data_IF_342720483260
#
_entry.id   IF_342720483260
#
_cell.length_a   1.000
_cell.length_b   1.000
_cell.length_c   1.000
_cell.angle_alpha   90.00
_cell.angle_beta   90.00
_cell.angle_gamma   90.00
#
_symmetry.space_group_name_H-M   'P 1'
#
loop_
_entity.id
_entity.type
_entity.pdbx_description
1 polymer ?
#
# COMPACT_ATOMS: atom_id res chain seq x y z
N UNK A 1 12.19 -27.02 5.24
CA UNK A 1 12.21 -26.75 4.11
C UNK A 1 11.14 -25.37 3.19
N UNK A 2 10.09 -26.04 3.41
CA UNK A 2 8.42 -25.16 2.92
C UNK A 2 8.57 -23.85 3.04
N UNK A 3 8.52 -23.25 4.59
CA UNK A 3 8.59 -22.04 4.31
C UNK A 3 9.52 -20.90 3.81
N UNK A 4 11.02 -21.79 3.77
CA UNK A 4 11.95 -21.31 3.06
C UNK A 4 11.88 -20.98 1.81
N UNK A 5 11.46 -21.71 0.94
CA UNK A 5 10.82 -22.09 -0.22
C UNK A 5 10.13 -20.92 -0.63
N UNK A 6 8.63 -21.05 0.41
CA UNK A 6 7.39 -20.25 0.38
C UNK A 6 8.10 -18.48 0.12
N UNK A 7 8.97 -18.31 0.86
CA UNK A 7 9.69 -16.80 1.27
C UNK A 7 10.38 -16.40 0.43
N UNK A 8 10.93 -17.32 -0.25
CA UNK A 8 12.31 -17.22 -0.97
C UNK A 8 11.75 -16.98 -2.75
N UNK A 9 10.67 -17.48 -3.49
CA UNK A 9 9.24 -17.66 -4.24
C UNK A 9 8.73 -16.43 -3.73
N UNK A 10 8.42 -15.70 -3.26
CA UNK A 10 7.50 -14.88 -2.37
C UNK A 10 8.66 -13.24 -2.96
N UNK A 11 10.09 -13.26 -2.44
CA UNK A 11 10.93 -12.48 -2.34
C UNK A 11 11.61 -12.22 -3.79
N UNK A 12 11.52 -13.18 -4.30
CA UNK A 12 12.48 -13.44 -5.55
C UNK A 12 11.68 -12.07 -6.78
N UNK A 13 10.72 -11.86 -6.59
CA UNK A 13 9.42 -11.50 -7.47
C UNK A 13 9.96 -9.93 -6.97
N UNK A 14 10.42 -9.31 -5.43
CA UNK A 14 9.81 -8.21 -5.29
C UNK A 14 11.53 -7.40 -5.87
N UNK A 15 11.95 -6.20 -5.71
CA UNK A 15 12.69 -5.28 -6.30
C UNK A 15 13.42 -3.68 -5.56
N UNK A 16 14.10 -3.03 -5.98
CA UNK A 16 14.41 -1.88 -4.90
C UNK A 16 13.42 -1.12 -4.89
N UNK A 17 12.17 -1.41 -4.75
CA UNK A 17 11.16 -0.26 -4.25
C UNK A 17 10.75 -0.80 -2.80
N UNK A 18 11.47 -1.96 -2.31
CA UNK A 18 11.20 -2.04 -1.09
C UNK A 18 12.41 -2.34 -0.03
N UNK A 19 12.18 -1.94 0.93
CA UNK A 19 13.43 -2.10 2.00
C UNK A 19 13.07 -2.81 3.14
N UNK A 20 13.74 -4.33 3.14
CA UNK A 20 13.72 -5.58 3.88
C UNK A 20 14.49 -5.79 5.08
N UNK A 21 14.37 -5.97 5.93
CA UNK A 21 15.20 -6.85 7.13
C UNK A 21 15.25 -8.32 7.21
N UNK A 22 16.16 -8.58 8.02
CA UNK A 22 15.83 -10.35 8.24
C UNK A 22 15.45 -10.65 9.58
N UNK A 23 14.93 -11.24 10.18
CA UNK A 23 14.72 -11.75 11.72
C UNK A 23 14.41 -12.94 12.07
N UNK A 24 14.97 -13.84 13.08
CA UNK A 24 14.27 -15.20 13.66
C UNK A 24 14.37 -15.01 15.08
N UNK A 25 13.55 -16.00 15.79
CA UNK A 25 13.47 -16.20 16.66
C UNK A 25 14.74 -17.45 17.08
N UNK A 26 14.87 -17.54 18.69
CA UNK A 26 16.20 -18.02 19.09
C UNK A 26 17.74 -17.31 19.08
N UNK A 27 17.36 -16.02 18.35
CA UNK A 27 18.97 -15.27 18.81
C UNK A 27 19.34 -15.11 19.97
N UNK A 28 20.97 -14.87 19.94
CA UNK A 28 21.65 -14.06 20.94
C UNK A 28 21.36 -12.70 20.38
N UNK A 29 21.71 -12.24 21.55
CA UNK A 29 21.58 -10.25 21.46
C UNK A 29 22.95 -10.26 20.63
N UNK A 30 22.43 -9.32 19.39
CA UNK A 30 23.14 -8.92 18.26
C UNK A 30 23.41 -7.45 18.37
N UNK A 31 24.70 -7.09 17.59
CA UNK A 31 24.91 -5.71 17.27
C UNK A 31 24.49 -5.20 15.79
N UNK A 32 23.24 -4.64 15.59
CA UNK A 32 22.68 -4.37 14.39
C UNK A 32 22.89 -2.62 13.86
N UNK A 33 24.01 -2.40 12.86
CA UNK A 33 24.31 -1.23 12.04
C UNK A 33 25.08 -0.54 13.90
N UNK A 34 25.86 -0.75 14.52
CA UNK A 34 26.42 -0.12 15.11
C UNK A 34 25.72 -0.20 16.84
N UNK A 35 24.31 -0.45 16.50
CA UNK A 35 23.66 -0.41 18.23
C UNK A 35 23.30 -1.64 18.56
N UNK A 36 23.85 -2.30 19.83
CA UNK A 36 23.61 -3.46 20.76
C UNK A 36 22.52 -3.57 20.65
N UNK A 37 21.22 -4.20 19.88
CA UNK A 37 19.83 -4.18 20.02
C UNK A 37 19.41 -6.23 20.55
N UNK A 38 18.90 -6.80 19.79
CA UNK A 38 18.04 -7.29 20.23
C UNK A 38 18.15 -9.07 19.78
N UNK A 39 17.59 -9.70 20.14
CA UNK A 39 17.20 -11.12 20.21
C UNK A 39 17.10 -11.84 18.77
N UNK A 40 16.45 -11.01 17.99
CA UNK A 40 15.17 -11.44 16.76
C UNK A 40 15.89 -10.83 15.64
N UNK A 41 16.22 -9.70 15.17
CA UNK A 41 16.72 -8.69 14.23
C UNK A 41 18.09 -9.33 13.94
N UNK A 42 18.51 -10.31 12.79
CA UNK A 42 19.81 -10.37 12.27
C UNK A 42 20.05 -9.79 11.20
N UNK A 43 19.43 -8.83 10.46
CA UNK A 43 19.95 -8.09 9.39
C UNK A 43 19.01 -6.73 9.38
N UNK A 44 19.24 -5.36 9.22
CA UNK A 44 18.43 -4.62 9.65
C UNK A 44 18.24 -3.98 8.21
N UNK A 45 16.76 -3.13 8.21
CA UNK A 45 16.35 -2.87 7.07
C UNK A 45 17.15 -2.26 5.87
N UNK A 46 17.77 -2.62 4.83
CA UNK A 46 17.47 -2.63 3.36
C UNK A 46 17.24 -2.44 2.36
N UNK A 47 17.58 -1.09 1.77
CA UNK A 47 17.12 -1.15 0.07
C UNK A 47 16.97 -2.63 -0.38
N UNK A 48 16.21 -3.32 -1.07
CA UNK A 48 16.12 -4.93 -1.67
C UNK A 48 16.78 -4.45 -2.93
N UNK A 49 18.58 -4.66 -2.74
CA UNK A 49 18.62 -4.91 -4.55
C UNK A 49 20.15 -4.99 -4.36
N UNK A 50 21.07 -5.59 -4.86
CA UNK A 50 22.46 -6.00 -5.44
C UNK A 50 22.45 -6.69 -4.20
N UNK A 51 23.92 -6.52 -3.34
CA UNK A 51 24.60 -7.44 -2.38
C UNK A 51 23.05 -7.22 -1.20
N UNK A 52 22.23 -6.47 -0.80
CA UNK A 52 21.48 -6.26 0.22
C UNK A 52 20.30 -7.66 0.61
N UNK A 53 20.49 -7.37 -1.22
CA UNK A 53 19.04 -8.69 -1.88
C UNK A 53 19.71 -9.87 -1.36
N UNK A 54 21.29 -10.04 -1.62
CA UNK A 54 21.93 -11.37 -2.15
C UNK A 54 22.26 -11.84 -0.37
N UNK A 55 22.36 -11.03 0.54
CA UNK A 55 22.45 -11.37 2.38
C UNK A 55 20.80 -11.57 2.63
N UNK A 56 20.13 -11.08 2.11
CA UNK A 56 18.58 -11.26 2.46
C UNK A 56 18.34 -12.72 1.95
N UNK A 57 18.74 -13.80 1.24
CA UNK A 57 18.62 -14.75 0.80
C UNK A 57 19.61 -16.00 1.23
N UNK A 58 20.60 -15.28 1.53
CA UNK A 58 22.05 -16.16 2.48
C UNK A 58 21.30 -16.14 3.73
N UNK A 59 20.71 -15.38 4.20
CA UNK A 59 20.54 -15.22 5.85
C UNK A 59 19.13 -16.19 5.86
N UNK A 60 18.37 -16.25 4.86
CA UNK A 60 17.19 -17.43 4.62
C UNK A 60 17.74 -18.57 4.90
N UNK A 61 18.65 -19.04 3.55
CA UNK A 61 19.18 -20.47 2.98
C UNK A 61 19.76 -21.14 4.01
N UNK A 62 21.13 -20.37 4.42
CA UNK A 62 22.30 -20.80 5.05
C UNK A 62 21.90 -21.01 6.66
N UNK A 63 21.04 -20.26 7.26
CA UNK A 63 20.61 -19.81 8.89
C UNK A 63 20.64 -21.73 9.13
N UNK A 64 21.26 -22.05 10.24
CA UNK A 64 20.87 -22.68 10.89
C UNK A 64 20.00 -23.01 11.70
N UNK A 65 19.16 -23.78 11.72
CA UNK A 65 17.35 -23.92 12.71
C UNK A 65 18.00 -24.61 14.05
N UNK A 66 17.96 -23.93 15.11
CA UNK A 66 17.76 -24.62 16.30
C UNK A 66 16.36 -25.76 16.55
N UNK A 67 16.60 -26.35 17.37
CA UNK A 67 15.43 -26.87 17.91
C UNK A 67 15.44 -26.62 19.24
N UNK A 68 14.44 -25.69 19.42
CA UNK A 68 14.34 -24.45 20.96
C UNK A 68 12.81 -24.54 20.65
N UNK A 69 12.62 -23.62 21.89
CA UNK A 69 11.45 -23.20 21.89
C UNK A 69 10.60 -22.34 20.72
N UNK A 70 9.47 -21.47 20.95
CA UNK A 70 8.90 -20.69 19.58
C UNK A 70 8.49 -19.26 20.59
N UNK A 71 9.36 -18.67 21.10
CA UNK A 71 9.48 -17.10 21.59
C UNK A 71 8.95 -15.83 20.85
N UNK A 72 8.05 -16.46 20.16
CA UNK A 72 7.19 -15.30 19.54
C UNK A 72 6.91 -14.11 20.04
N UNK A 73 6.73 -13.72 21.32
CA UNK A 73 6.26 -12.49 22.23
C UNK A 73 7.55 -11.64 22.12
N UNK A 74 8.53 -12.62 22.34
CA UNK A 74 9.73 -12.09 22.81
C UNK A 74 10.61 -11.42 21.51
N UNK A 75 10.21 -12.13 20.52
CA UNK A 75 10.95 -12.03 19.26
C UNK A 75 10.28 -10.50 18.51
N UNK A 76 8.50 -10.71 18.28
CA UNK A 76 8.34 -9.87 18.34
C UNK A 76 8.26 -7.93 18.66
N UNK A 77 8.54 -8.47 20.17
CA UNK A 77 8.66 -7.18 20.93
C UNK A 77 10.33 -6.87 20.33
N UNK A 78 11.29 -7.29 20.15
CA UNK A 78 12.75 -7.49 19.91
C UNK A 78 12.57 -6.36 18.16
N UNK A 79 11.69 -6.76 17.34
CA UNK A 79 11.66 -6.60 16.40
C UNK A 79 10.80 -4.75 16.59
N UNK A 80 9.83 -4.75 17.67
CA UNK A 80 9.38 -3.43 17.36
C UNK A 80 10.39 -2.48 17.91
N UNK A 81 11.20 -3.13 19.77
CA UNK A 81 12.05 -2.15 19.66
C UNK A 81 13.20 -1.62 18.69
N UNK A 82 13.83 -2.41 17.51
CA UNK A 82 14.74 -1.85 16.63
C UNK A 82 13.61 -1.06 15.81
N UNK A 83 12.11 -0.58 15.76
CA UNK A 83 11.65 0.41 14.98
C UNK A 83 12.01 1.88 15.86
N UNK A 84 12.25 1.58 17.31
CA UNK A 84 12.05 3.05 18.12
C UNK A 84 13.70 3.45 18.01
N UNK A 85 14.00 3.24 16.97
CA UNK A 85 15.45 3.54 17.14
C UNK A 85 15.65 5.01 16.63
N UNK A 86 16.22 6.05 17.12
CA UNK A 86 16.53 7.62 16.78
C UNK A 86 17.87 7.54 15.82
N UNK A 87 18.84 7.16 15.70
CA UNK A 87 19.76 6.96 14.95
C UNK A 87 19.81 6.55 13.55
N UNK A 88 20.81 7.25 12.90
CA UNK A 88 20.59 7.51 11.41
C UNK A 88 21.10 6.18 10.97
N UNK A 89 20.86 5.37 11.47
CA UNK A 89 21.78 3.72 10.62
C UNK A 89 20.27 2.68 10.87
N UNK A 90 19.39 3.62 11.98
CA UNK A 90 18.08 2.71 12.24
C UNK A 90 16.69 2.67 10.73
N UNK A 91 15.94 2.34 11.17
CA UNK A 91 14.87 2.00 10.20
C UNK A 91 14.58 3.35 9.61
N UNK A 92 14.17 4.46 10.48
CA UNK A 92 13.61 6.00 9.51
C UNK A 92 14.86 6.55 8.83
N UNK A 93 16.38 6.19 9.07
CA UNK A 93 16.99 7.26 8.22
C UNK A 93 16.91 6.86 6.55
N UNK A 94 17.29 7.75 6.31
CA UNK A 94 16.74 7.90 4.77
C UNK A 94 17.51 6.65 3.92
N UNK A 95 18.69 6.50 3.99
CA UNK A 95 19.32 4.76 4.00
C UNK A 95 19.67 4.52 5.15
N UNK A 96 18.97 3.39 5.43
CA UNK A 96 18.97 2.65 6.95
C UNK A 96 20.12 1.41 6.77
N UNK A 97 21.03 1.35 7.58
CA UNK A 97 22.45 0.45 7.71
C UNK A 97 23.65 1.85 7.02
N UNK A 98 23.05 2.76 6.91
CA UNK A 98 24.24 3.51 6.76
C UNK A 98 24.02 5.21 7.85
N UNK A 99 25.77 5.30 8.41
CA UNK A 99 25.71 6.22 9.30
C UNK A 99 25.43 7.97 8.67
N UNK A 100 25.61 8.06 7.59
CA UNK A 100 25.85 9.75 5.97
C UNK A 100 24.79 9.81 6.33
N UNK A 101 23.59 9.67 6.67
CA UNK A 101 22.81 10.82 6.22
C UNK A 101 21.72 11.15 7.82
N UNK A 102 22.14 12.40 8.05
CA UNK A 102 20.79 12.60 9.30
C UNK A 102 19.30 12.39 8.97
N UNK A 103 18.85 12.70 7.64
CA UNK A 103 17.70 12.83 7.36
C UNK A 103 17.26 11.81 7.68
N UNK A 104 15.94 11.77 8.41
CA UNK A 104 14.80 10.74 8.98
C UNK A 104 13.64 10.76 8.22
N UNK A 105 13.14 10.07 7.70
CA UNK A 105 11.70 10.17 7.23
C UNK A 105 10.85 9.33 7.78
N UNK A 106 9.85 10.61 8.08
CA UNK A 106 8.77 11.08 9.31
C UNK A 106 7.55 10.07 8.38
N UNK A 107 7.26 9.60 6.91
CA UNK A 107 6.11 9.46 6.19
C UNK A 107 6.36 7.95 6.07
N UNK A 108 6.97 7.11 6.52
CA UNK A 108 7.69 5.79 6.33
C UNK A 108 6.55 4.97 7.15
N UNK A 109 6.06 4.07 6.17
CA UNK A 109 5.28 3.12 6.75
C UNK A 109 5.77 1.89 7.25
N UNK A 110 5.86 0.95 7.72
CA UNK A 110 6.52 0.34 8.84
C UNK A 110 5.26 -1.10 8.86
N UNK A 111 6.30 -2.13 8.45
CA UNK A 111 5.55 -3.48 8.65
C UNK A 111 6.44 -4.97 8.97
N UNK A 112 6.09 -5.42 9.53
CA UNK A 112 6.38 -7.06 10.04
C UNK A 112 5.86 -7.89 9.60
N UNK A 113 6.35 -9.18 9.07
CA UNK A 113 5.65 -10.59 8.69
C UNK A 113 6.02 -11.38 9.37
N UNK A 114 5.49 -11.50 10.42
CA UNK A 114 5.44 -12.97 11.10
C UNK A 114 5.46 -13.86 10.63
N UNK A 115 5.93 -14.99 10.71
CA UNK A 115 5.61 -16.46 10.30
C UNK A 115 6.09 -17.83 11.48
N UNK A 116 4.85 -18.47 11.45
CA UNK A 116 5.48 -19.60 12.27
C UNK A 116 4.81 -21.02 11.99
N UNK A 117 5.13 -21.71 12.24
CA UNK A 117 4.57 -23.26 11.99
C UNK A 117 4.14 -24.33 13.26
N UNK A 118 4.38 -23.63 14.56
CA UNK A 118 4.06 -24.34 15.96
C UNK A 118 3.51 -22.79 16.52
N UNK A 119 2.92 -23.69 17.65
CA UNK A 119 2.13 -22.74 19.00
C UNK A 119 3.34 -21.97 19.96
N UNK A 120 3.07 -20.89 20.05
CA UNK A 120 4.32 -19.84 20.56
C UNK A 120 4.80 -20.44 22.35
N UNK A 121 5.69 -20.10 22.75
CA UNK A 121 6.18 -20.65 24.38
C UNK A 121 7.34 -19.54 24.71
N UNK A 122 7.33 -19.60 25.89
CA UNK A 122 8.39 -18.92 26.54
C UNK A 122 7.70 -17.58 26.99
N UNK A 123 8.95 -16.96 27.73
CA UNK A 123 8.55 -15.98 28.41
C UNK A 123 8.18 -14.35 27.72
N UNK A 124 7.53 -13.82 28.26
CA UNK A 124 6.08 -12.68 28.08
C UNK A 124 7.82 -11.49 27.77
N UNK A 125 7.64 -10.58 27.21
CA UNK A 125 8.54 -9.07 27.17
C UNK A 125 7.85 -8.35 28.38
N UNK A 126 6.60 -8.72 29.14
CA UNK A 126 6.06 -7.82 30.44
C UNK A 126 5.34 -6.26 29.87
N UNK A 127 4.69 -6.53 28.12
CA UNK A 127 3.81 -4.96 28.44
C UNK A 127 2.43 -5.05 28.80
N UNK A 128 1.90 -6.07 29.83
CA UNK A 128 0.66 -6.11 30.20
C UNK A 128 -0.63 -6.14 29.30
N UNK A 129 -1.83 -6.26 29.57
CA UNK A 129 -2.89 -5.91 29.23
C UNK A 129 -3.03 -4.97 28.29
N UNK A 130 -2.24 -4.56 26.97
CA UNK A 130 -2.28 -3.42 26.53
C UNK A 130 -3.50 -3.07 25.25
N UNK A 131 -4.03 -3.86 25.03
CA UNK A 131 -5.43 -3.87 24.13
C UNK A 131 -6.76 -3.57 25.29
N UNK A 132 -6.07 -3.91 26.15
CA UNK A 132 -7.56 -3.47 27.00
C UNK A 132 -7.46 -1.96 27.93
N UNK A 133 -6.65 -1.86 27.68
CA UNK A 133 -6.40 -0.11 28.28
C UNK A 133 -5.65 0.86 27.27
N UNK A 134 -6.19 2.60 27.36
CA UNK A 134 -6.02 3.03 26.48
C UNK A 134 -4.75 3.62 26.15
N UNK A 135 -4.67 4.04 24.58
CA UNK A 135 -3.55 4.72 24.73
C UNK A 135 -3.21 5.95 25.04
N UNK A 136 -2.07 6.96 25.02
CA UNK A 136 -1.68 8.36 24.66
C UNK A 136 -2.03 9.25 23.98
N UNK A 137 -2.86 10.64 23.61
CA UNK A 137 -3.18 10.83 22.94
C UNK A 137 -1.83 11.49 21.67
N UNK A 138 -1.79 11.09 20.79
CA UNK A 138 -1.44 11.22 19.48
C UNK A 138 -2.17 12.38 18.95
N UNK A 139 -0.38 13.58 18.85
CA UNK A 139 -1.29 15.11 17.48
C UNK A 139 -0.96 14.33 16.71
N UNK A 140 -2.23 14.45 15.57
CA UNK A 140 -1.76 15.03 14.15
C UNK A 140 -1.60 15.86 13.32
N UNK A 141 -1.38 16.09 11.95
CA UNK A 141 -1.55 16.81 11.27
C UNK A 141 -3.07 17.79 11.16
N UNK A 142 -3.39 19.19 11.23
CA UNK A 142 -4.14 19.81 10.77
C UNK A 142 -5.43 19.96 12.41
N UNK A 143 -4.41 19.42 14.05
CA UNK A 143 -5.16 19.32 15.02
C UNK A 143 -5.71 17.78 15.01
N UNK A 144 -5.74 16.55 14.16
CA UNK A 144 -6.86 15.48 14.18
C UNK A 144 -5.89 14.78 14.90
N UNK A 145 -6.39 14.59 16.77
CA UNK A 145 -5.89 13.91 17.30
C UNK A 145 -6.58 12.47 16.99
N UNK A 146 -5.43 11.79 17.86
CA UNK A 146 -6.19 10.23 17.87
C UNK A 146 -5.77 9.73 19.48
N UNK A 147 -6.52 9.16 19.74
CA UNK A 147 -6.31 8.55 21.04
C UNK A 147 -7.26 6.65 21.19
N UNK A 148 -6.13 6.13 21.01
CA UNK A 148 -6.77 4.23 21.13
C UNK A 148 -7.62 4.14 22.25
N UNK A 149 -9.13 3.72 22.60
CA UNK A 149 -9.78 3.27 23.57
C UNK A 149 -9.94 2.17 22.93
N UNK A 150 -10.28 0.94 24.36
CA UNK A 150 -10.27 -0.59 24.32
C UNK A 150 -11.66 -0.62 23.11
N UNK A 151 -11.61 -1.10 21.96
CA UNK A 151 -12.97 -1.58 21.33
C UNK A 151 -13.12 -2.64 20.51
N UNK A 152 -13.66 -3.89 20.74
CA UNK A 152 -13.46 -4.88 19.65
C UNK A 152 -13.99 -4.56 18.41
N UNK A 153 -12.88 -5.41 17.84
CA UNK A 153 -12.41 -6.41 17.78
C UNK A 153 -10.84 -6.64 18.69
N UNK A 154 -10.53 -5.53 18.78
CA UNK A 154 -8.95 -5.03 18.94
C UNK A 154 -8.59 -5.47 20.71
N UNK A 155 -9.81 -5.93 21.47
CA UNK A 155 -9.79 -5.42 22.83
C UNK A 155 -9.83 -7.37 23.19
N UNK A 156 -9.41 -7.74 24.47
CA UNK A 156 -9.41 -8.85 25.24
C UNK A 156 -8.91 -8.79 26.46
N UNK A 157 -9.26 -9.74 27.41
CA UNK A 157 -9.49 -9.72 29.03
C UNK A 157 -7.64 -9.91 29.59
N UNK A 158 -7.05 -10.60 28.52
CA UNK A 158 -5.55 -11.69 28.76
C UNK A 158 -4.01 -10.71 28.79
N UNK A 159 -3.71 -10.61 29.47
CA UNK A 159 -2.23 -10.28 29.88
C UNK A 159 -1.15 -10.68 29.06
N UNK A 160 -0.41 -9.87 28.29
CA UNK A 160 1.24 -10.11 28.13
C UNK A 160 0.65 -10.85 26.79
N UNK A 161 -0.46 -11.17 25.94
CA UNK A 161 -0.35 -11.76 24.62
C UNK A 161 0.75 -11.33 24.02
N UNK A 162 0.69 -12.37 22.22
CA UNK A 162 1.24 -11.51 21.20
C UNK A 162 0.50 -10.25 20.96
N UNK A 163 -0.91 -10.46 20.53
CA UNK A 163 -1.40 -9.34 20.46
C UNK A 163 -1.30 -8.13 21.16
N UNK A 164 -1.10 -8.01 22.43
CA UNK A 164 -0.72 -6.97 23.26
C UNK A 164 0.59 -6.59 22.43
N UNK A 165 1.44 -7.59 22.57
CA UNK A 165 2.79 -7.14 21.89
C UNK A 165 2.62 -5.96 20.82
N UNK A 166 1.94 -6.79 19.46
CA UNK A 166 1.40 -5.91 18.53
C UNK A 166 0.81 -4.86 18.77
N UNK A 167 0.02 -4.65 19.24
CA UNK A 167 -0.55 -3.34 19.96
C UNK A 167 0.09 -2.66 20.28
N UNK A 168 1.25 -2.88 21.25
CA UNK A 168 1.83 -1.47 21.95
C UNK A 168 3.02 -1.51 21.01
N UNK A 169 3.12 -1.83 19.65
CA UNK A 169 3.89 -1.11 18.74
C UNK A 169 2.73 -0.63 17.70
N UNK A 170 1.84 -0.71 17.82
CA UNK A 170 0.87 -0.29 16.86
C UNK A 170 -0.05 1.34 17.40
N UNK A 171 -0.21 1.18 18.62
CA UNK A 171 -1.07 2.07 19.57
C UNK A 171 -0.71 3.58 19.90
N UNK A 172 0.87 3.65 19.55
CA UNK A 172 1.67 4.49 20.42
C UNK A 172 2.83 5.12 19.15
N UNK A 173 3.38 6.38 19.51
CA UNK A 173 3.96 6.81 18.74
C UNK A 173 5.59 6.93 18.95
N UNK A 174 6.31 5.89 17.79
CA UNK A 174 7.72 5.51 18.11
C UNK A 174 8.72 6.21 17.84
N UNK A 175 7.93 7.33 17.30
CA UNK A 175 9.24 8.74 16.88
C UNK A 175 8.40 9.95 17.45
N UNK A 176 8.25 10.33 18.45
CA UNK A 176 8.14 11.33 19.06
C UNK A 176 8.65 12.60 18.35
N UNK A 177 10.00 12.21 18.19
CA UNK A 177 11.13 13.36 17.43
C UNK A 177 10.47 13.42 15.90
N UNK A 178 9.52 12.55 15.46
CA UNK A 178 9.49 13.17 14.15
C UNK A 178 8.36 13.71 14.09
N UNK A 179 7.52 14.36 12.51
CA UNK A 179 6.31 14.68 12.81
C UNK A 179 5.70 13.44 12.05
N UNK A 180 3.79 13.79 12.38
CA UNK A 180 3.39 12.70 12.24
C UNK A 180 2.55 12.56 11.17
N UNK A 181 3.43 12.12 9.83
CA UNK A 181 2.83 12.39 8.75
C UNK A 181 2.55 11.06 7.75
N UNK A 182 2.42 9.78 8.95
CA UNK A 182 2.63 8.69 8.09
C UNK A 182 1.22 8.65 7.44
N UNK A 183 1.19 8.32 5.73
CA UNK A 183 -0.05 8.30 5.15
C UNK A 183 -1.11 7.44 5.62
N UNK A 184 -2.42 7.58 5.93
CA UNK A 184 -3.18 6.92 6.24
C UNK A 184 -4.12 6.01 5.24
N UNK A 185 -5.00 4.71 5.68
CA UNK A 185 -5.78 4.61 4.51
C UNK A 185 -7.20 4.01 5.53
N UNK A 186 -7.96 2.87 4.21
CA UNK A 186 -8.99 2.53 5.00
C UNK A 186 -8.91 1.15 6.40
N UNK A 187 -7.77 0.86 6.22
CA UNK A 187 -7.76 -0.24 7.42
C UNK A 187 -6.76 0.07 8.11
N UNK A 188 -6.00 1.62 8.29
CA UNK A 188 -5.31 1.44 8.99
C UNK A 188 -5.12 3.45 9.04
N UNK A 189 -5.49 3.72 10.32
CA UNK A 189 -5.61 5.44 10.61
C UNK A 189 -4.91 5.90 10.88
N UNK A 190 -3.75 5.34 11.49
CA UNK A 190 -2.22 6.07 12.10
C UNK A 190 -1.71 6.71 11.46
N UNK A 191 -1.53 7.64 11.95
CA UNK A 191 -0.57 8.81 10.88
C UNK A 191 0.75 8.99 11.54
N UNK A 192 0.55 8.34 12.75
CA UNK A 192 1.86 8.39 13.63
C UNK A 192 3.08 7.33 13.50
N UNK A 193 4.54 7.38 13.23
CA UNK A 193 5.28 5.91 13.35
C UNK A 193 5.22 5.05 14.50
N UNK A 194 4.47 3.75 13.94
CA UNK A 194 3.88 2.70 14.46
C UNK A 194 4.59 1.38 13.41
N UNK A 195 4.21 0.41 13.75
CA UNK A 195 4.56 -1.55 13.32
C UNK A 195 2.72 -2.00 12.80
N UNK A 196 2.64 -2.07 11.64
CA UNK A 196 1.63 -3.00 11.48
C UNK A 196 2.22 -4.64 11.09
N UNK A 197 1.94 -5.74 11.94
CA UNK A 197 1.58 -7.15 11.72
C UNK A 197 0.94 -7.58 10.77
N UNK A 198 1.65 -8.10 9.63
CA UNK A 198 1.20 -9.37 8.93
C UNK A 198 1.55 -10.91 10.16
N UNK A 199 0.71 -11.80 10.03
CA UNK A 199 0.89 -13.16 10.30
C UNK A 199 0.48 -13.77 9.95
N UNK A 200 1.24 -14.96 9.28
CA UNK A 200 1.21 -16.44 9.05
C UNK A 200 1.42 -17.79 9.59
N UNK A 201 0.46 -18.63 9.99
CA UNK A 201 0.24 -19.77 10.03
C UNK A 201 0.48 -20.74 9.25
N UNK A 202 1.78 -21.58 9.16
CA UNK A 202 1.91 -22.87 8.34
C UNK A 202 1.56 -23.91 8.74
N UNK A 203 0.86 -24.16 8.41
CA UNK A 203 0.34 -25.89 8.80
C UNK A 203 -0.27 -26.30 10.15
N UNK A 204 -0.74 -25.22 10.80
CA UNK A 204 -1.41 -25.02 12.10
C UNK A 204 -2.85 -24.19 12.27
N UNK A 205 -3.77 -24.29 12.85
CA UNK A 205 -4.95 -23.84 13.04
C UNK A 205 -5.72 -23.04 14.50
N UNK A 206 -6.03 -22.36 14.70
CA UNK A 206 -6.45 -21.53 16.03
C UNK A 206 -7.73 -22.60 16.61
N UNK A 207 -8.39 -22.07 17.22
CA UNK A 207 -10.14 -22.42 17.93
C UNK A 207 -11.15 -21.56 16.73
N UNK A 208 -10.53 -20.87 16.30
CA UNK A 208 -11.78 -19.63 15.70
C UNK A 208 -11.10 -19.62 14.06
N UNK A 209 -12.36 -19.30 13.77
CA UNK A 209 -11.92 -19.29 11.87
C UNK A 209 -12.38 -17.93 11.59
N UNK A 210 -11.09 -17.78 10.79
CA UNK A 210 -11.10 -16.15 10.05
C UNK A 210 -11.96 -15.23 9.50
N UNK A 211 -12.52 -16.83 8.61
CA UNK A 211 -13.61 -16.54 7.27
C UNK A 211 -15.26 -16.23 8.14
N UNK A 212 -15.06 -16.81 9.13
CA UNK A 212 -16.46 -17.35 9.36
C UNK A 212 -16.74 -16.01 11.48
N UNK A 213 -15.77 -15.75 12.05
CA UNK A 213 -15.86 -15.35 13.57
C UNK A 213 -15.67 -13.71 13.53
N UNK A 214 -15.21 -13.58 12.53
CA UNK A 214 -14.57 -12.18 12.35
C UNK A 214 -15.92 -10.68 12.75
N UNK A 215 -17.01 -11.11 12.59
CA UNK A 215 -17.98 -10.18 12.73
C UNK A 215 -18.38 -10.64 13.96
N UNK A 216 -18.38 -11.84 14.28
CA UNK A 216 -18.86 -12.03 15.62
C UNK A 216 -18.23 -11.62 16.88
N UNK A 217 -16.85 -11.15 16.56
CA UNK A 217 -15.58 -10.92 17.58
C UNK A 217 -15.72 -9.21 17.22
N UNK A 218 -16.07 -9.10 16.40
CA UNK A 218 -16.32 -7.36 16.26
C UNK A 218 -17.37 -6.29 17.01
N UNK A 219 -18.65 -7.63 16.63
CA UNK A 219 -19.60 -7.31 17.86
C UNK A 219 -19.79 -7.75 19.40
N UNK A 220 -18.45 -8.35 19.15
CA UNK A 220 -18.56 -8.43 20.93
C UNK A 220 -19.41 -9.96 21.32
N UNK A 221 -20.12 -10.46 20.42
CA UNK A 221 -20.65 -11.41 20.61
C UNK A 221 -19.94 -13.15 21.06
N UNK A 222 -18.41 -13.06 20.84
CA UNK A 222 -17.44 -14.13 21.05
C UNK A 222 -16.66 -12.92 21.40
N UNK A 223 -15.86 -13.44 22.27
CA UNK A 223 -14.63 -13.09 22.42
C UNK A 223 -12.95 -14.14 21.89
N UNK A 224 -12.32 -13.10 21.87
CA UNK A 224 -10.38 -14.00 21.33
C UNK A 224 -10.32 -15.21 23.12
N UNK A 225 -9.95 -16.31 22.65
CA UNK A 225 -9.68 -17.14 23.77
C UNK A 225 -8.46 -16.74 24.60
N UNK A 226 -8.24 -16.99 25.82
CA UNK A 226 -7.19 -17.38 26.27
C UNK A 226 -5.43 -17.93 25.55
N UNK A 227 -4.95 -17.64 25.30
CA UNK A 227 -3.62 -18.08 25.10
C UNK A 227 -2.98 -18.41 26.12
N UNK A 228 -2.81 -20.00 25.97
CA UNK A 228 -1.75 -21.00 27.03
C UNK A 228 -0.25 -20.86 25.84
N UNK A 229 0.88 -21.33 26.90
CA UNK A 229 1.81 -21.87 25.92
C UNK A 229 1.56 -23.36 25.27
N UNK A 230 1.91 -23.55 23.98
CA UNK A 230 1.97 -24.84 23.29
C UNK A 230 0.45 -25.16 23.25
N UNK A 231 -0.70 -24.26 23.13
CA UNK A 231 -2.08 -24.39 22.81
C UNK A 231 -2.32 -24.09 21.31
N UNK A 232 -3.74 -24.50 20.66
CA UNK A 232 -4.13 -23.79 19.44
C UNK A 232 -4.82 -22.50 19.40
N UNK A 233 -5.36 -21.92 20.85
CA UNK A 233 -5.43 -20.60 21.56
C UNK A 233 -4.50 -19.82 20.63
N UNK A 234 -3.06 -20.13 20.67
CA UNK A 234 -1.94 -19.35 20.74
C UNK A 234 -2.39 -18.83 18.47
N UNK A 235 -2.91 -19.89 18.26
CA UNK A 235 -2.91 -19.60 16.22
C UNK A 235 -4.04 -18.06 16.57
N UNK A 236 -5.08 -18.78 17.22
CA UNK A 236 -6.27 -17.25 17.32
C UNK A 236 -5.03 -16.04 18.14
N UNK A 237 -4.41 -16.14 18.92
CA UNK A 237 -3.46 -15.06 19.96
C UNK A 237 -2.64 -14.18 18.07
N UNK A 238 -1.81 -15.17 17.36
CA UNK A 238 -1.42 -14.55 16.38
C UNK A 238 -2.34 -13.95 15.07
N UNK A 239 -3.73 -14.49 15.13
CA UNK A 239 -4.79 -13.30 14.53
C UNK A 239 -4.76 -12.36 14.97
N UNK A 240 -5.43 -12.31 16.15
CA UNK A 240 -5.65 -10.99 16.86
C UNK A 240 -4.56 -10.61 17.07
N UNK A 241 -3.01 -10.69 16.84
CA UNK A 241 -1.68 -10.12 17.22
C UNK A 241 -1.94 -8.84 15.67
N UNK A 242 -2.59 -9.89 14.29
CA UNK A 242 -2.36 -9.11 12.92
C UNK A 242 -3.29 -8.48 13.15
N UNK A 243 -5.32 -8.28 13.76
CA UNK A 243 -5.85 -7.65 13.84
C UNK A 243 -5.52 -6.44 14.70
N UNK A 244 -4.93 -6.25 15.70
CA UNK A 244 -4.33 -5.21 16.82
C UNK A 244 -3.37 -4.07 16.24
N UNK A 245 -2.74 -4.88 15.18
CA UNK A 245 -2.13 -3.83 14.18
C UNK A 245 -2.45 -3.58 13.08
N UNK A 246 -3.16 -3.78 12.87
CA UNK A 246 -4.18 -3.57 11.27
C UNK A 246 -3.71 -4.58 10.58
N UNK A 247 -3.14 -4.94 10.52
CA UNK A 247 -2.76 -6.03 9.40
C UNK A 247 -3.38 -7.11 8.78
N UNK A 248 -2.95 -8.01 8.47
CA UNK A 248 -3.61 -9.39 8.09
C UNK A 248 -3.28 -10.76 8.58
N UNK A 249 -4.18 -11.85 8.91
CA UNK A 249 -3.54 -13.57 8.82
C UNK A 249 -3.90 -14.29 7.92
N UNK A 250 -3.33 -15.32 7.70
CA UNK A 250 -3.16 -15.92 6.42
C UNK A 250 -2.99 -17.38 7.21
N UNK A 251 -4.06 -18.11 6.94
CA UNK A 251 -3.50 -19.58 7.17
C UNK A 251 -2.87 -20.16 6.30
N UNK A 252 -1.98 -20.72 6.50
CA UNK A 252 -1.38 -21.75 4.77
C UNK A 252 -1.67 -23.38 5.28
N UNK A 253 -1.74 -24.12 4.29
CA UNK A 253 -1.95 -25.83 4.46
C UNK A 253 -0.36 -26.41 3.50
N UNK A 254 0.19 -25.69 3.14
CA UNK A 254 1.16 -26.27 2.42
C UNK A 254 2.04 -25.14 1.56
N UNK A 255 3.17 -25.52 0.90
CA UNK A 255 4.23 -24.97 0.47
C UNK A 255 3.71 -23.52 -0.46
N UNK A 256 3.00 -23.66 -1.55
CA UNK A 256 2.34 -22.63 -2.54
C UNK A 256 1.34 -21.94 -1.98
N UNK A 257 0.00 -22.53 -0.82
CA UNK A 257 -0.88 -21.75 -0.38
C UNK A 257 0.41 -20.64 0.82
N UNK A 258 1.47 -20.90 1.06
CA UNK A 258 2.41 -20.37 1.67
C UNK A 258 2.61 -19.39 1.14
N UNK A 259 3.36 -19.32 -0.03
CA UNK A 259 3.61 -18.67 -1.10
C UNK A 259 3.14 -17.37 -1.66
N UNK A 260 1.91 -17.79 -1.78
CA UNK A 260 0.72 -17.25 -2.38
C UNK A 260 -0.05 -16.17 -1.47
N UNK A 261 -0.10 -16.43 0.07
CA UNK A 261 -0.03 -15.55 1.17
C UNK A 261 0.77 -14.53 1.46
N UNK A 262 2.23 -15.01 1.80
CA UNK A 262 2.92 -14.07 1.52
C UNK A 262 3.30 -12.96 0.49
N UNK A 263 2.50 -13.36 -1.05
CA UNK A 263 2.75 -12.52 -2.03
C UNK A 263 1.64 -11.53 -2.13
N UNK A 264 0.07 -11.83 -1.17
CA UNK A 264 -0.74 -11.52 -0.99
C UNK A 264 -0.60 -10.01 -0.02
N UNK A 265 0.27 -10.33 1.03
CA UNK A 265 0.67 -9.53 1.93
C UNK A 265 1.75 -8.52 1.24
N UNK A 266 2.42 -8.72 0.82
CA UNK A 266 3.25 -8.15 -0.36
C UNK A 266 2.73 -7.06 -1.32
N UNK A 267 1.66 -7.77 -1.95
CA UNK A 267 0.74 -6.83 -2.44
C UNK A 267 -0.05 -5.93 -1.78
N UNK A 268 -0.63 -6.08 -0.60
CA UNK A 268 -1.43 -5.84 -0.01
C UNK A 268 -0.54 -4.31 1.03
N UNK A 269 0.86 -4.49 1.38
CA UNK A 269 1.57 -3.74 1.61
C UNK A 269 2.06 -2.49 0.41
N UNK A 270 1.91 -2.92 -0.59
CA UNK A 270 2.40 -2.03 -1.91
C UNK A 270 1.30 -1.07 -1.98
N UNK A 271 -0.19 -1.78 -2.04
CA UNK A 271 -1.06 -0.76 -2.19
C UNK A 271 -1.16 0.25 -0.51
N UNK A 272 -1.01 -0.38 0.18
CA UNK A 272 -1.13 0.95 1.22
C UNK A 272 -0.20 1.80 1.38
N UNK A 273 1.32 1.75 0.61
CA UNK A 273 2.03 3.01 -0.11
C UNK A 273 1.48 3.68 -0.59
N UNK A 274 0.80 2.88 -1.93
CA UNK A 274 -0.33 3.93 -3.30
C UNK A 274 -0.69 4.78 -1.97
N UNK A 275 -0.37 6.45 -2.61
CA UNK A 275 -0.82 7.42 -1.87
C UNK A 275 -2.15 8.02 -3.05
N UNK A 276 -3.79 7.84 -2.06
CA UNK A 276 -4.68 8.12 -3.04
C UNK A 276 -4.17 10.10 -3.03
N UNK A 277 -4.05 10.36 -4.44
CA UNK A 277 -4.07 11.87 -4.85
C UNK A 277 -5.05 12.52 -4.51
N UNK A 278 -6.52 11.98 -5.08
CA UNK A 278 -7.73 12.63 -4.93
C UNK A 278 -8.89 11.80 -5.71
N UNK A 279 -10.13 12.31 -4.62
CA UNK A 279 -11.32 11.62 -5.20
C UNK A 279 -12.38 12.62 -6.27
N UNK A 280 -12.91 12.17 -7.13
CA UNK A 280 -13.92 12.71 -7.82
C UNK A 280 -15.07 11.84 -8.08
N UNK A 281 -15.99 12.65 -7.97
CA UNK A 281 -17.53 11.66 -8.32
C UNK A 281 -18.44 12.41 -9.75
N UNK A 282 -18.92 11.61 -10.56
CA UNK A 282 -19.59 11.87 -11.39
C UNK A 282 -21.02 12.29 -11.35
N UNK A 283 -21.40 12.24 -10.03
CA UNK A 283 -23.09 13.30 -9.91
C UNK A 283 -23.30 13.98 -8.88
N UNK A 284 -23.96 15.01 -8.74
CA UNK A 284 -24.19 15.78 -7.78
C UNK A 284 -25.37 15.09 -6.54
N UNK A 285 -25.89 14.29 -6.84
CA UNK A 285 -26.54 13.07 -6.21
C UNK A 285 -26.25 11.88 -6.50
N UNK A 286 -26.24 11.03 -5.32
CA UNK A 286 -26.18 9.57 -5.24
C UNK A 286 -27.25 9.00 -6.08
N UNK A 287 -26.76 8.54 -6.76
CA UNK A 287 -27.82 6.68 -6.98
C UNK A 287 -26.67 5.85 -7.75
N UNK A 288 -27.71 4.58 -7.97
CA UNK A 288 -27.08 3.05 -8.37
C UNK A 288 -26.16 3.21 -9.36
N UNK A 289 -26.10 4.28 -10.03
CA UNK A 289 -25.27 4.69 -11.21
C UNK A 289 -24.02 5.24 -10.66
N UNK A 290 -23.87 5.94 -9.98
CA UNK A 290 -22.99 7.14 -9.45
C UNK A 290 -21.69 6.06 -9.31
N UNK A 291 -20.62 6.50 -9.42
CA UNK A 291 -19.27 5.77 -9.38
C UNK A 291 -18.54 7.46 -8.73
N UNK A 292 -17.52 6.97 -7.73
CA UNK A 292 -16.26 7.71 -7.56
C UNK A 292 -14.73 7.22 -8.31
N UNK A 293 -14.13 8.27 -8.45
CA UNK A 293 -12.86 8.16 -9.04
C UNK A 293 -11.93 8.44 -8.65
N UNK A 294 -11.33 7.62 -8.42
CA UNK A 294 -9.81 8.34 -6.88
C UNK A 294 -8.38 7.57 -7.99
N UNK A 295 -7.71 8.62 -8.02
CA UNK A 295 -6.38 8.39 -8.57
C UNK A 295 -5.64 8.17 -7.52
N UNK A 296 -4.69 7.24 -7.37
CA UNK A 296 -3.32 7.05 -6.90
C UNK A 296 -2.42 6.75 -7.88
N UNK A 297 -1.11 6.52 -7.08
CA UNK A 297 0.34 6.63 -7.54
C UNK A 297 0.73 5.04 -6.23
N UNK A 298 1.66 4.64 -7.05
CA UNK A 298 2.91 3.70 -6.37
C UNK A 298 4.04 4.47 -6.16
N UNK A 299 4.74 4.82 -5.46
CA UNK A 299 6.54 5.02 -5.13
C UNK A 299 7.23 4.43 -5.20
N UNK A 300 6.90 3.23 -5.50
CA UNK A 300 7.85 2.24 -5.51
C UNK A 300 8.35 1.77 -7.03
N UNK A 301 7.45 1.97 -8.06
CA UNK A 301 8.09 1.71 -9.38
C UNK A 301 7.08 3.10 -10.39
N UNK A 302 7.08 4.02 -9.60
CA UNK A 302 6.33 5.85 -10.12
C UNK A 302 5.18 5.06 -10.92
N UNK A 303 4.19 4.39 -10.64
CA UNK A 303 3.08 4.39 -11.52
C UNK A 303 1.75 4.57 -10.89
N UNK A 304 1.15 5.01 -12.29
CA UNK A 304 -0.53 5.82 -11.87
C UNK A 304 -1.29 4.59 -11.58
N UNK A 305 -2.44 4.90 -11.23
CA UNK A 305 -3.71 4.35 -11.13
C UNK A 305 -4.98 5.10 -10.82
N UNK A 306 -6.23 4.71 -11.64
CA UNK A 306 -6.99 5.36 -10.96
C UNK A 306 -8.18 4.37 -10.89
N UNK A 307 -9.08 4.00 -10.69
CA UNK A 307 -9.58 3.69 -9.87
C UNK A 307 -11.20 4.08 -10.27
N UNK A 308 -12.43 3.53 -10.64
CA UNK A 308 -13.53 3.76 -9.86
C UNK A 308 -14.33 2.73 -9.02
N UNK A 309 -15.11 3.22 -8.52
CA UNK A 309 -15.82 2.85 -7.31
C UNK A 309 -17.37 2.56 -7.81
N UNK A 310 -18.14 1.30 -7.88
CA UNK A 310 -19.20 1.68 -7.51
C UNK A 310 -19.95 2.57 -6.18
N UNK A 311 -21.12 2.96 -6.33
CA UNK A 311 -21.74 3.30 -5.08
C UNK A 311 -22.98 2.49 -5.02
N UNK A 312 -23.41 1.76 -3.59
CA UNK A 312 -24.57 1.38 -3.65
C UNK A 312 -25.52 1.94 -3.11
N UNK A 313 -26.82 1.16 -3.45
CA UNK A 313 -28.32 2.08 -3.45
C UNK A 313 -28.04 2.57 -1.64
N UNK A 314 -27.62 2.30 -0.84
CA UNK A 314 -27.05 2.68 0.68
C UNK A 314 -26.32 3.92 0.79
N UNK A 315 -25.88 4.64 -0.31
CA UNK A 315 -25.27 5.14 -0.31
C UNK A 315 -23.53 4.93 0.34
N UNK A 316 -23.52 3.57 0.86
CA UNK A 316 -21.70 3.16 0.86
C UNK A 316 -21.31 2.54 -0.43
N UNK A 317 -19.51 2.46 -0.25
CA UNK A 317 -18.59 2.34 -1.02
C UNK A 317 -19.01 0.63 -1.46
N UNK A 318 -19.11 0.75 -3.49
CA UNK A 318 -19.28 -0.84 -3.33
C UNK A 318 -17.67 -0.90 -4.07
N UNK A 319 -17.63 -2.38 -4.71
CA UNK A 319 -16.42 -2.83 -5.14
C UNK A 319 -15.50 -1.80 -6.15
N UNK A 320 -14.55 -2.18 -6.77
CA UNK A 320 -13.79 -1.16 -7.75
C UNK A 320 -14.39 -1.69 -8.81
N UNK A 321 -14.89 -1.05 -9.65
CA UNK A 321 -15.80 -1.33 -11.33
C UNK A 321 -14.81 -1.58 -12.22
N UNK A 322 -13.82 -0.83 -12.19
CA UNK A 322 -12.55 -0.96 -13.13
C UNK A 322 -11.31 -0.30 -12.41
N UNK A 323 -10.32 -0.36 -12.99
CA UNK A 323 -8.84 0.05 -12.92
C UNK A 323 -8.34 0.56 -14.00
N UNK A 324 -8.29 1.87 -14.75
CA UNK A 324 -7.92 2.04 -16.06
C UNK A 324 -6.52 1.99 -15.97
N UNK A 325 -5.36 1.70 -15.45
CA UNK A 325 -4.12 1.38 -15.27
C UNK A 325 -3.93 0.43 -15.76
N UNK A 326 -5.02 -0.84 -15.85
CA UNK A 326 -4.90 -2.40 -16.34
C UNK A 326 -5.72 -2.41 -17.54
N UNK A 327 -6.18 -1.18 -17.99
CA UNK A 327 -6.94 -1.31 -19.18
C UNK A 327 -6.28 -0.42 -20.26
N UNK A 328 -4.77 -0.05 -20.10
CA UNK A 328 -4.60 0.93 -21.11
C UNK A 328 -4.25 -0.04 -22.35
N UNK A 329 -4.84 0.47 -23.72
CA UNK A 329 -4.65 -0.25 -24.96
C UNK A 329 -3.21 -0.33 -25.64
N UNK A 330 -2.99 -1.39 -26.35
CA UNK A 330 -2.17 -1.43 -27.10
C UNK A 330 -1.03 -0.66 -27.57
N UNK A 331 -0.27 0.02 -27.82
CA UNK A 331 0.46 1.51 -28.02
C UNK A 331 0.31 1.92 -29.07
N UNK A 332 -0.12 1.06 -30.07
CA UNK A 332 -0.59 1.20 -31.94
C UNK A 332 -2.14 1.52 -31.38
N UNK A 333 -3.23 1.50 -30.83
CA UNK A 333 -4.14 1.81 -30.58
C UNK A 333 -4.44 2.17 -30.25
N UNK A 334 -4.12 3.30 -28.75
CA UNK A 334 -3.58 4.64 -28.39
C UNK A 334 -3.94 5.38 -28.83
N UNK A 335 -4.79 6.55 -29.22
CA UNK A 335 -5.31 7.60 -29.41
C UNK A 335 -4.46 8.52 -28.57
N UNK A 336 -3.45 9.63 -28.99
CA UNK A 336 -2.48 10.62 -28.49
C UNK A 336 -2.10 11.59 -29.54
N UNK A 337 -2.33 12.69 -29.31
CA UNK A 337 -2.47 13.64 -30.05
C UNK A 337 -1.06 14.66 -29.29
N UNK A 338 -0.76 15.45 -29.84
CA UNK A 338 0.51 16.34 -29.64
C UNK A 338 -0.12 17.64 -30.33
N UNK A 339 0.96 18.91 -29.51
CA UNK A 339 0.47 20.47 -30.48
C UNK A 339 1.79 20.51 -30.64
N UNK A 340 1.78 21.13 -32.61
CA UNK A 340 3.06 21.08 -33.09
C UNK A 340 3.45 22.64 -32.98
N UNK A 341 2.88 23.59 -32.70
CA UNK A 341 2.45 25.19 -32.50
C UNK A 341 1.47 25.44 -33.48
N UNK A 342 1.05 24.95 -34.28
CA UNK A 342 0.25 25.71 -35.29
C UNK A 342 -1.18 24.88 -35.16
N UNK A 343 -0.93 23.45 -34.96
CA UNK A 343 -2.38 22.65 -34.95
C UNK A 343 -2.02 21.24 -34.15
N UNK A 344 -3.37 20.68 -33.96
CA UNK A 344 -2.88 19.67 -32.98
C UNK A 344 -2.61 18.26 -33.81
N UNK A 345 -1.65 17.50 -33.80
CA UNK A 345 -1.16 16.57 -34.49
C UNK A 345 -1.06 15.16 -33.50
N UNK A 346 -1.25 13.68 -34.33
CA UNK A 346 -1.20 12.17 -33.63
C UNK A 346 0.46 12.53 -33.09
N UNK A 347 0.51 11.69 -31.95
CA UNK A 347 2.03 11.73 -31.32
C UNK A 347 2.18 10.46 -31.87
N UNK A 348 2.76 10.30 -33.35
CA UNK A 348 3.55 9.60 -34.01
C UNK A 348 4.18 10.04 -34.92
N UNK A 349 5.58 9.51 -34.99
CA UNK A 349 7.06 10.09 -35.41
C UNK A 349 7.04 10.39 -36.99
N UNK A 350 5.95 9.78 -37.90
CA UNK A 350 5.67 10.78 -39.15
C UNK A 350 5.21 12.06 -39.02
N UNK A 351 4.46 11.98 -38.02
CA UNK A 351 3.39 13.11 -37.78
C UNK A 351 3.84 14.45 -36.87
N UNK A 352 4.77 14.21 -36.00
CA UNK A 352 5.32 15.01 -35.34
C UNK A 352 6.60 16.03 -36.14
N UNK A 353 6.82 17.51 -35.79
CA UNK A 353 7.63 18.37 -36.30
C UNK A 353 8.92 18.34 -36.05
N UNK A 354 9.90 17.91 -36.66
CA UNK A 354 11.03 17.65 -37.07
C UNK A 354 11.89 18.41 -35.28
N UNK A 355 11.13 18.98 -35.15
CA UNK A 355 11.67 20.28 -33.63
C UNK A 355 11.11 19.37 -33.02
N UNK A 356 9.99 18.58 -32.69
CA UNK A 356 9.81 17.50 -31.67
C UNK A 356 10.33 16.22 -31.97
N UNK A 357 10.71 15.74 -32.91
CA UNK A 357 11.84 14.63 -33.60
C UNK A 357 13.36 14.78 -33.00
N UNK A 358 13.69 15.95 -32.77
CA UNK A 358 15.02 16.10 -32.33
C UNK A 358 14.97 16.15 -30.73
N UNK A 359 13.98 16.79 -30.52
CA UNK A 359 13.86 16.86 -28.48
C UNK A 359 13.53 15.32 -28.10
N UNK A 360 13.09 14.64 -28.67
CA UNK A 360 12.94 12.98 -28.40
C UNK A 360 14.31 12.58 -28.40
N UNK A 361 14.56 12.66 -29.53
CA UNK A 361 16.17 12.04 -30.47
C UNK A 361 15.75 10.75 -30.71
N UNK A 362 14.49 9.38 -30.58
CA UNK A 362 14.27 8.32 -31.21
C UNK A 362 13.04 8.18 -31.32
N UNK A 363 12.51 7.42 -32.62
CA UNK A 363 11.41 6.78 -32.94
C UNK A 363 10.94 5.86 -31.46
N UNK A 364 12.46 5.57 -31.48
CA UNK A 364 12.13 4.07 -29.98
C UNK A 364 11.32 4.61 -28.92
N UNK A 365 12.08 5.87 -28.59
CA UNK A 365 11.27 6.63 -27.33
C UNK A 365 10.30 7.10 -27.70
N UNK A 366 9.55 7.61 -28.63
CA UNK A 366 8.35 7.85 -28.59
C UNK A 366 7.35 6.50 -28.50
N UNK A 367 7.68 5.12 -29.30
CA UNK A 367 7.34 4.70 -29.06
C UNK A 367 6.71 3.89 -27.92
N UNK A 368 8.02 3.96 -27.17
CA UNK A 368 7.97 3.78 -25.69
C UNK A 368 7.15 4.71 -24.70
N UNK A 369 7.31 6.02 -24.78
CA UNK A 369 6.32 6.92 -24.80
C UNK A 369 4.67 6.50 -24.67
N UNK A 370 4.29 5.73 -26.09
CA UNK A 370 2.84 5.72 -26.05
C UNK A 370 2.46 4.61 -26.01
N UNK A 371 3.71 3.13 -24.92
CA UNK A 371 3.31 2.25 -24.09
C UNK A 371 3.77 1.12 -25.06
N UNK A 372 4.78 0.70 -25.70
CA UNK A 372 5.39 0.26 -26.66
C UNK A 372 6.73 -0.40 -25.56
N UNK A 373 6.80 -0.95 -25.01
CA UNK A 373 7.70 -2.13 -24.00
C UNK A 373 8.39 -3.06 -24.61
N UNK A 374 8.80 -2.85 -26.10
CA UNK A 374 9.70 -3.96 -26.56
C UNK A 374 11.53 -2.98 -26.62
N UNK A 375 11.15 -1.84 -26.03
CA UNK A 375 12.75 -1.60 -25.31
C UNK A 375 13.06 -1.71 -24.14
N UNK A 376 12.42 -2.11 -23.14
CA UNK A 376 12.36 -1.82 -21.84
C UNK A 376 13.76 -3.25 -21.86
N UNK A 377 14.42 -2.94 -20.72
CA UNK A 377 15.31 -3.22 -20.48
C UNK A 377 15.43 -5.06 -19.80
N UNK A 378 14.11 -5.19 -19.57
CA UNK A 378 14.03 -6.61 -19.59
C UNK A 378 13.56 -7.33 -20.59
N UNK A 379 13.83 -6.88 -21.90
CA UNK A 379 14.11 -7.43 -23.02
C UNK A 379 15.30 -7.75 -23.60
N UNK A 380 15.47 -8.18 -24.74
CA UNK A 380 17.01 -8.63 -25.60
C UNK A 380 16.95 -7.08 -25.85
N UNK A 381 18.77 -6.29 -25.44
CA UNK A 381 19.09 -5.43 -26.09
C UNK A 381 18.10 -4.24 -25.96
N UNK A 382 17.03 -4.42 -24.91
CA UNK A 382 16.92 -3.23 -24.34
C UNK A 382 17.42 -2.59 -23.17
N UNK A 383 17.06 -0.79 -23.45
CA UNK A 383 17.62 0.01 -22.66
C UNK A 383 17.07 1.08 -21.81
N UNK A 384 15.48 1.14 -22.13
CA UNK A 384 14.41 1.56 -21.31
C UNK A 384 14.26 1.60 -20.01
N UNK A 385 13.80 1.99 -19.28
CA UNK A 385 13.06 1.26 -17.77
C UNK A 385 11.91 0.49 -18.17
N UNK A 386 11.78 -0.37 -17.17
CA UNK A 386 11.07 -1.26 -16.97
C UNK A 386 9.67 -0.68 -16.76
N UNK A 387 8.50 -0.82 -16.84
CA UNK A 387 7.47 -0.36 -16.95
C UNK A 387 6.11 -1.84 -16.08
N UNK A 388 5.82 -1.55 -14.83
CA UNK A 388 5.10 -2.80 -14.42
C UNK A 388 3.62 -2.12 -15.03
N UNK A 389 3.01 -0.87 -14.56
CA UNK A 389 1.91 -0.40 -15.69
C UNK A 389 2.56 0.81 -16.56
N UNK A 390 1.23 0.93 -17.27
CA UNK A 390 1.84 2.34 -18.64
C UNK A 390 1.55 3.53 -18.31
N UNK A 391 0.42 3.81 -17.30
CA UNK A 391 0.03 4.93 -16.86
C UNK A 391 1.24 5.28 -15.62
N UNK A 392 1.50 6.49 -15.69
CA UNK A 392 2.66 7.40 -15.22
C UNK A 392 1.61 7.70 -13.56
N UNK A 393 2.52 8.06 -12.69
CA UNK A 393 2.05 8.33 -11.06
C UNK A 393 1.28 9.52 -11.35
N UNK A 394 0.24 9.71 -10.45
CA UNK A 394 -0.68 10.70 -10.31
C UNK A 394 -0.49 11.18 -9.10
N UNK A 395 -0.08 12.75 -8.76
CA UNK A 395 0.20 12.70 -7.33
C UNK A 395 -0.50 14.17 -7.35
N UNK A 396 -0.51 15.06 -8.32
CA UNK A 396 -0.89 16.41 -7.96
C UNK A 396 -2.10 16.78 -9.11
N UNK A 397 -2.75 15.73 -9.21
CA UNK A 397 -3.70 16.12 -10.09
C UNK A 397 -5.19 15.10 -9.62
N UNK A 398 -6.02 15.83 -9.98
CA UNK A 398 -7.59 15.54 -9.27
C UNK A 398 -7.99 14.66 -10.46
N UNK A 399 -8.34 13.89 -10.53
CA UNK A 399 -9.80 13.66 -11.61
C UNK A 399 -11.12 13.90 -11.54
N UNK A 400 -10.88 14.75 -12.83
CA UNK A 400 -12.36 15.68 -13.20
C UNK A 400 -13.24 14.83 -14.35
N UNK A 401 -14.15 14.58 -13.90
CA UNK A 401 -15.34 13.94 -14.70
C UNK A 401 -16.07 14.84 -15.70
N UNK A 402 -16.09 14.61 -16.69
CA UNK A 402 -17.09 15.72 -17.86
C UNK A 402 -18.03 14.66 -18.73
N UNK A 403 -19.44 15.11 -18.75
CA UNK A 403 -20.45 14.28 -19.31
C UNK A 403 -21.31 15.30 -19.89
N UNK A 404 -22.32 15.15 -19.65
CA UNK A 404 -23.67 15.63 -20.01
C UNK A 404 -23.90 16.76 -18.82
N UNK A 405 -23.78 18.40 -20.13
CA UNK A 405 -23.36 19.31 -19.52
C UNK A 405 -24.32 19.98 -18.00
N UNK A 406 -23.88 20.60 -17.15
CA UNK A 406 -24.92 20.07 -16.01
C UNK A 406 -24.69 21.61 -14.71
N UNK A 407 -24.54 22.52 -15.25
CA UNK A 407 -23.55 24.04 -14.50
C UNK A 407 -24.90 25.21 -14.34
N UNK A 408 -25.95 25.05 -14.97
CA UNK A 408 -27.40 25.83 -14.72
C UNK A 408 -27.04 26.76 -15.06
N UNK A 409 -26.69 27.02 -16.03
CA UNK A 409 -26.31 28.82 -16.25
C UNK A 409 -28.01 29.07 -16.95
N UNK A 410 -27.81 30.33 -16.61
CA UNK A 410 -29.41 30.82 -17.44
C UNK A 410 -29.05 31.24 -18.40
N UNK A 411 -29.98 31.33 -19.40
CA UNK A 411 -29.93 31.70 -20.76
C UNK A 411 -30.08 33.45 -21.16
N UNK A 412 -30.89 34.01 -20.33
CA UNK A 412 -30.97 35.51 -20.31
C UNK A 412 -29.88 36.04 -19.01
N UNK A 413 -28.97 36.71 -20.50
CA UNK A 413 -27.78 37.64 -19.94
C UNK A 413 -27.64 38.89 -19.97
N UNK A 414 -28.93 39.12 -20.82
CA UNK A 414 -29.33 40.94 -21.17
C UNK A 414 -29.57 41.25 -22.83
N UNK A 415 -30.18 41.69 -23.54
CA UNK A 415 -29.78 42.19 -24.68
C UNK A 415 -28.65 42.48 -24.81
N UNK A 416 -27.75 42.00 -26.31
CA UNK A 416 -26.52 42.03 -26.64
C UNK A 416 -25.65 41.61 -26.26
N UNK A 417 -25.70 40.42 -24.96
CA UNK A 417 -24.84 39.50 -24.97
C UNK A 417 -24.91 37.91 -26.18
N UNK A 418 -23.68 37.51 -25.87
CA UNK A 418 -23.49 36.59 -26.79
C UNK A 418 -24.61 35.04 -26.68
N UNK A 419 -24.51 34.95 -25.26
CA UNK A 419 -25.45 34.16 -25.14
C UNK A 419 -26.86 33.91 -25.07
N UNK A 420 -27.31 35.44 -25.63
CA UNK A 420 -28.87 35.46 -26.23
C UNK A 420 -29.24 34.59 -27.26
N UNK A 421 -27.97 34.55 -27.86
CA UNK A 421 -28.08 33.77 -29.78
C UNK A 421 -27.53 32.36 -29.43
N UNK A 422 -27.17 31.81 -28.30
CA UNK A 422 -26.80 30.83 -28.36
C UNK A 422 -27.07 30.55 -26.63
N UNK A 423 -27.99 30.26 -26.73
CA UNK A 423 -28.59 30.07 -25.17
C UNK A 423 -27.98 28.17 -24.20
N UNK A 424 -27.22 28.62 -23.14
CA UNK A 424 -27.52 27.42 -22.26
C UNK A 424 -27.98 26.15 -22.34
N UNK A 425 -29.31 26.10 -22.55
CA UNK A 425 -30.24 25.33 -22.66
C UNK A 425 -29.68 24.61 -23.85
N UNK A 426 -29.84 25.11 -25.60
CA UNK A 426 -29.54 24.07 -26.38
C UNK A 426 -28.24 23.95 -26.37
N UNK A 427 -26.84 24.43 -25.85
CA UNK A 427 -25.87 23.46 -25.61
C UNK A 427 -26.48 21.87 -24.85
N UNK A 428 -26.90 22.33 -23.74
CA UNK A 428 -26.89 21.17 -23.08
C UNK A 428 -28.09 20.46 -23.75
N UNK A 429 -29.14 20.84 -24.19
CA UNK A 429 -29.85 19.97 -25.04
C UNK A 429 -29.06 18.91 -26.65
N UNK A 430 -28.02 20.29 -27.22
CA UNK A 430 -27.27 19.29 -28.34
C UNK A 430 -25.76 18.50 -27.48
N UNK A 431 -25.63 18.35 -26.39
CA UNK A 431 -24.99 17.32 -25.63
C UNK A 431 -25.62 16.30 -24.76
N UNK A 432 -26.55 16.39 -24.35
CA UNK A 432 -27.48 15.52 -23.77
C UNK A 432 -26.91 13.93 -23.55
N UNK A 433 -26.31 13.83 -24.78
CA UNK A 433 -25.90 12.38 -24.90
C UNK A 433 -24.34 12.26 -24.78
N UNK A 434 -23.65 13.59 -24.46
CA UNK A 434 -21.98 12.83 -24.35
C UNK A 434 -21.62 12.09 -23.77
N UNK A 435 -20.71 11.18 -24.59
CA UNK A 435 -20.16 10.15 -23.48
C UNK A 435 -19.07 10.90 -22.26
N UNK A 436 -19.48 10.16 -21.30
CA UNK A 436 -18.73 10.38 -19.66
C UNK A 436 -17.24 10.01 -20.22
N UNK A 437 -16.11 11.00 -19.66
CA UNK A 437 -15.50 10.85 -19.55
C UNK A 437 -14.97 11.50 -18.12
N UNK A 438 -13.44 10.60 -17.80
CA UNK A 438 -12.40 10.95 -16.89
C UNK A 438 -11.45 11.59 -17.15
N UNK A 439 -10.68 12.66 -16.85
CA UNK A 439 -9.90 13.16 -17.16
C UNK A 439 -9.03 13.50 -15.74
N UNK A 440 -7.36 13.10 -16.10
CA UNK A 440 -6.73 13.13 -15.08
C UNK A 440 -5.05 13.29 -15.85
N UNK A 441 -4.41 14.30 -14.88
CA UNK A 441 -2.91 14.80 -15.37
C UNK A 441 -2.12 13.16 -14.81
N UNK A 442 -0.74 12.89 -14.98
CA UNK A 442 0.00 12.26 -14.90
C UNK A 442 1.72 12.76 -15.53
N UNK A 443 2.73 12.17 -14.52
CA UNK A 443 3.90 12.56 -14.52
C UNK A 443 4.41 11.68 -15.82
N UNK A 444 3.62 11.46 -16.47
CA UNK A 444 4.30 10.54 -17.97
C UNK A 444 4.21 12.10 -18.68
N UNK A 445 3.62 13.00 -18.31
CA UNK A 445 4.04 14.23 -19.47
C UNK A 445 2.53 14.31 -19.67
N UNK A 446 1.43 13.43 -20.51
CA UNK A 446 0.08 13.42 -20.33
C UNK A 446 -0.89 13.90 -19.32
N UNK A 447 -2.17 14.50 -20.21
CA UNK A 447 -3.25 14.44 -20.11
C UNK A 447 -4.19 13.19 -20.43
N UNK A 448 -4.39 12.50 -19.60
CA UNK A 448 -5.43 11.28 -19.89
C UNK A 448 -6.80 11.54 -20.01
N UNK A 449 -7.34 10.81 -20.66
CA UNK A 449 -8.84 10.28 -20.91
C UNK A 449 -9.33 9.38 -20.73
N UNK A 450 -10.31 8.79 -20.14
CA UNK A 450 -10.93 7.74 -19.69
C UNK A 450 -12.64 7.54 -19.76
N UNK A 451 -12.81 6.07 -20.32
CA UNK A 451 -13.95 6.16 -20.46
C UNK A 451 -14.50 6.11 -18.75
N UNK A 452 -15.88 6.69 -18.79
CA UNK A 452 -16.42 6.83 -17.05
C UNK A 452 -16.86 5.47 -16.73
N UNK A 453 -17.31 4.85 -17.84
CA UNK A 453 -18.18 3.54 -17.51
C UNK A 453 -17.25 2.23 -17.66
N UNK A 454 -16.38 2.30 -18.41
CA UNK A 454 -15.58 0.74 -18.72
C UNK A 454 -13.70 1.35 -18.31
N UNK A 455 -13.36 2.08 -18.24
CA UNK A 455 -12.23 2.71 -17.75
C UNK A 455 -10.84 2.80 -19.33
#
# INVERSE_FOLDING_TARGET
LTARAGVGRAFAKQGSNLRVGFAAINQGSKTIDGVTSNRAVIEGLRQFSGSNRADFFDNLYERVINNSGTPLRSATNSVGQYFERTDNSGPWGNTPGTNNDAEHLSCRQSYHILTTDGYWNGSSPGVGNTDGTSGEVISGPDNDDYQYTPVNPYTDAWDNTLADVAMEYWKRDLREDLTNNVPTNQEDPAFWQHLVNFTVGLGVNGTLDPDTDFEALASGSIGWPEPSADAEENIDDLWHAAVNSRGSFFSATDPDTFADSLAAILSNISSRTSSAASVALNSGSVSGDSKIYQARFDSGDWSGQLLAFSINDDATLGGVAWDAGTLIPAANDRVIATYDGNSGQPFRWASISASQQTQLGSQSILNYIRGDQSNEASNEGGTLRNRNRLLGDIINSAPTYAATPGSRYQDNWGNSQPETASPYSAYVVANINRQGLVFVGANDGMLHAFDADTG
#
